data_IF_660276534472
#
_entry.id   IF_660276534472
#
_cell.length_a   1.000
_cell.length_b   1.000
_cell.length_c   1.000
_cell.angle_alpha   90.00
_cell.angle_beta   90.00
_cell.angle_gamma   90.00
#
_symmetry.space_group_name_H-M   'P 1'
#
loop_
_entity.id
_entity.type
_entity.pdbx_description
1 polymer ?
#
# COMPACT_ATOMS: atom_id res chain seq x y z
N UNK A 1 -18.40 21.54 -29.57
CA UNK A 1 -18.50 21.52 -28.09
C UNK A 1 -18.01 19.76 -28.08
N UNK A 2 -17.69 19.22 -26.72
CA UNK A 2 -17.74 17.47 -26.39
C UNK A 2 -19.09 17.41 -25.25
N UNK A 3 -19.63 16.77 -25.98
CA UNK A 3 -20.79 15.87 -25.30
C UNK A 3 -20.55 15.61 -23.72
N UNK A 4 -21.58 15.66 -23.06
CA UNK A 4 -21.98 15.36 -21.40
C UNK A 4 -20.82 14.11 -21.14
N UNK A 5 -20.30 13.84 -19.76
CA UNK A 5 -19.93 12.22 -19.42
C UNK A 5 -19.03 11.24 -20.34
N UNK A 6 -18.30 11.94 -21.23
CA UNK A 6 -17.63 11.42 -22.40
C UNK A 6 -16.20 10.57 -21.55
N UNK A 7 -16.06 11.34 -20.00
CA UNK A 7 -14.87 10.77 -19.39
C UNK A 7 -15.38 10.21 -18.42
N UNK A 8 -15.09 9.20 -17.82
CA UNK A 8 -15.85 8.33 -16.62
C UNK A 8 -14.84 8.56 -15.15
N UNK A 9 -15.10 8.07 -13.93
CA UNK A 9 -13.88 7.38 -13.15
C UNK A 9 -15.43 6.34 -12.61
N UNK A 10 -14.46 4.92 -12.71
CA UNK A 10 -15.20 3.98 -12.19
C UNK A 10 -15.85 4.36 -10.49
N UNK A 11 -17.61 4.19 -10.65
CA UNK A 11 -18.58 4.29 -9.09
C UNK A 11 -17.62 3.68 -7.83
N UNK A 12 -17.23 2.50 -8.52
CA UNK A 12 -16.17 1.47 -7.51
C UNK A 12 -15.20 2.68 -6.82
N UNK A 13 -14.47 3.44 -7.95
CA UNK A 13 -13.15 3.74 -7.13
C UNK A 13 -13.49 5.12 -5.65
N UNK A 14 -14.78 6.10 -6.27
CA UNK A 14 -15.09 6.50 -4.97
C UNK A 14 -15.40 5.94 -3.62
N UNK A 15 -16.01 4.96 -3.87
CA UNK A 15 -16.51 3.74 -2.39
C UNK A 15 -15.04 3.20 -2.01
N UNK A 16 -13.94 2.53 -2.83
CA UNK A 16 -12.80 2.22 -2.22
C UNK A 16 -11.89 3.04 -2.05
N UNK A 17 -11.98 4.77 -2.10
CA UNK A 17 -11.15 5.67 -1.74
C UNK A 17 -11.51 5.75 -0.09
N UNK A 18 -13.24 5.98 0.16
CA UNK A 18 -13.99 6.15 1.24
C UNK A 18 -13.09 5.28 2.14
N UNK A 19 -13.45 3.67 1.61
CA UNK A 19 -13.20 2.60 2.79
C UNK A 19 -11.68 2.72 3.29
N UNK A 20 -10.56 3.17 1.77
CA UNK A 20 -8.97 3.11 2.22
C UNK A 20 -8.99 3.88 3.36
N UNK A 21 -9.57 5.46 3.31
CA UNK A 21 -9.10 6.49 3.98
C UNK A 21 -9.90 6.19 5.96
N UNK A 22 -10.93 5.89 5.55
CA UNK A 22 -11.37 5.01 7.37
C UNK A 22 -10.66 3.91 7.53
N UNK A 23 -9.99 2.73 7.03
CA UNK A 23 -9.40 2.32 7.34
C UNK A 23 -8.15 3.00 7.91
N UNK A 24 -7.76 3.25 7.32
CA UNK A 24 -6.30 4.33 7.46
C UNK A 24 -6.22 5.11 9.04
N UNK A 25 -7.06 5.52 9.01
CA UNK A 25 -7.94 6.73 10.18
C UNK A 25 -7.91 5.59 11.66
N UNK A 26 -8.79 4.52 11.40
CA UNK A 26 -9.05 3.86 12.23
C UNK A 26 -7.70 2.96 12.59
N UNK A 27 -7.39 2.32 12.04
CA UNK A 27 -5.37 1.88 12.04
C UNK A 27 -4.89 2.96 12.92
N UNK A 28 -4.64 4.14 12.64
CA UNK A 28 -3.45 5.35 13.28
C UNK A 28 -4.58 5.61 14.57
N UNK A 29 -6.02 5.69 14.89
CA UNK A 29 -6.75 5.75 16.06
C UNK A 29 -6.66 5.04 16.70
N UNK A 30 -6.11 3.99 16.75
CA UNK A 30 -6.58 2.66 17.24
C UNK A 30 -5.12 2.24 18.23
N UNK A 31 -4.04 2.38 17.31
CA UNK A 31 -2.73 2.05 17.61
C UNK A 31 -1.66 3.26 17.94
N UNK A 32 -1.77 4.56 17.53
CA UNK A 32 -0.68 5.54 17.66
C UNK A 32 -1.05 5.54 19.16
N UNK A 33 -2.32 5.67 20.33
CA UNK A 33 -2.19 5.91 21.44
C UNK A 33 -1.43 4.98 22.32
N UNK A 34 -1.62 3.96 21.97
CA UNK A 34 -0.53 3.08 22.70
C UNK A 34 1.03 2.93 22.23
N UNK A 35 1.44 3.27 20.87
CA UNK A 35 2.97 3.82 20.74
C UNK A 35 3.17 5.19 21.63
N UNK A 36 2.48 6.42 21.26
CA UNK A 36 2.88 7.07 22.00
C UNK A 36 3.24 6.98 23.77
N UNK A 37 1.84 6.18 24.32
CA UNK A 37 2.10 5.78 25.75
C UNK A 37 3.57 5.12 25.88
N UNK A 38 3.88 4.40 24.99
CA UNK A 38 4.88 3.59 25.19
C UNK A 38 6.28 4.18 24.70
N UNK A 39 6.53 5.04 24.04
CA UNK A 39 7.39 5.83 23.94
C UNK A 39 7.85 6.96 25.26
N UNK A 40 7.15 7.41 25.37
CA UNK A 40 6.82 8.41 26.62
C UNK A 40 7.49 7.79 27.91
N UNK A 41 7.28 6.35 28.09
CA UNK A 41 7.90 5.45 29.34
C UNK A 41 9.25 5.07 28.41
N UNK A 42 9.74 4.76 27.41
CA UNK A 42 10.86 4.25 26.55
C UNK A 42 11.69 5.38 26.79
N UNK A 43 12.02 7.03 27.54
CA UNK A 43 12.23 8.11 27.74
C UNK A 43 13.04 7.83 28.86
N UNK A 44 12.67 7.61 30.28
CA UNK A 44 12.85 7.01 31.56
C UNK A 44 12.09 6.11 32.40
N UNK A 45 12.22 4.89 31.66
CA UNK A 45 11.99 3.69 32.31
C UNK A 45 12.10 3.38 33.55
N UNK A 46 11.06 2.50 34.59
CA UNK A 46 11.48 1.69 35.27
C UNK A 46 10.67 0.72 35.64
N UNK A 47 11.62 -0.88 35.91
CA UNK A 47 11.38 -1.28 36.25
C UNK A 47 10.60 -2.40 36.98
N UNK A 48 9.69 -2.62 37.75
CA UNK A 48 8.66 -2.94 39.12
C UNK A 48 9.05 -4.36 39.21
N UNK A 49 10.03 -5.04 40.42
CA UNK A 49 9.44 -6.57 40.59
C UNK A 49 8.41 -6.82 41.43
N UNK A 50 7.52 -5.59 42.00
CA UNK A 50 6.69 -5.90 42.90
C UNK A 50 5.35 -5.61 42.28
N UNK A 51 5.15 -5.74 40.75
CA UNK A 51 3.75 -5.32 40.19
C UNK A 51 3.36 -6.74 40.11
N UNK A 52 2.09 -6.70 40.04
CA UNK A 52 0.98 -7.95 39.58
C UNK A 52 0.75 -7.86 38.35
N UNK A 53 1.15 -9.04 37.13
CA UNK A 53 0.75 -8.79 35.85
C UNK A 53 -0.82 -10.01 35.67
N UNK A 54 -1.43 -9.29 35.21
CA UNK A 54 -3.05 -10.65 35.53
C UNK A 54 -3.48 -10.86 34.31
N UNK A 55 -4.15 -11.65 33.75
CA UNK A 55 -4.55 -12.38 32.96
C UNK A 55 -3.65 -12.14 31.51
N UNK A 56 -2.24 -12.12 31.24
CA UNK A 56 -1.89 -12.18 30.20
C UNK A 56 -1.91 -12.97 28.80
N UNK A 57 -2.45 -12.47 28.08
CA UNK A 57 -2.54 -13.57 27.12
C UNK A 57 -2.27 -13.03 25.65
N UNK A 58 -1.55 -13.67 24.89
CA UNK A 58 -1.14 -12.99 23.65
C UNK A 58 -1.89 -14.56 22.90
N UNK A 59 -2.10 -13.78 21.29
CA UNK A 59 -2.51 -14.54 20.08
C UNK A 59 -1.89 -13.77 19.11
N UNK A 60 -1.91 -14.95 17.88
CA UNK A 60 -0.82 -14.36 16.92
C UNK A 60 -1.89 -15.15 15.92
N UNK A 61 -2.26 -13.97 14.81
CA UNK A 61 -3.43 -13.94 13.93
C UNK A 61 -2.41 -13.87 12.23
N UNK A 62 -2.88 -14.73 11.61
CA UNK A 62 -2.60 -14.79 10.32
C UNK A 62 -1.02 -15.09 9.98
N UNK A 63 -0.21 -15.49 11.18
CA UNK A 63 1.12 -15.83 11.23
C UNK A 63 2.02 -14.91 11.63
N UNK A 64 1.87 -13.47 11.57
CA UNK A 64 2.51 -12.52 11.86
C UNK A 64 1.93 -11.25 12.70
N UNK A 65 0.60 -11.23 12.67
CA UNK A 65 -0.03 -10.67 13.18
C UNK A 65 -0.04 -10.82 15.00
N UNK A 66 0.87 -10.11 15.80
CA UNK A 66 0.49 -10.91 17.77
C UNK A 66 0.19 -9.49 18.15
N UNK A 67 -1.39 -9.90 19.20
CA UNK A 67 -1.77 -9.41 19.97
C UNK A 67 -1.57 -9.64 21.51
N UNK A 68 -1.10 -9.26 22.22
CA UNK A 68 -0.72 -9.10 23.74
C UNK A 68 -1.91 -8.56 24.45
N UNK A 69 -2.89 -9.03 25.58
CA UNK A 69 -3.31 -8.15 26.18
C UNK A 69 -3.07 -8.47 27.74
N UNK A 70 -2.68 -7.90 28.92
CA UNK A 70 -2.28 -7.75 30.38
C UNK A 70 -3.31 -6.81 31.06
N UNK A 71 -3.55 -7.08 32.15
CA UNK A 71 -4.40 -6.75 33.55
C UNK A 71 -3.11 -6.32 34.50
N UNK A 72 -2.84 -4.67 34.81
CA UNK A 72 -1.54 -4.78 35.32
C UNK A 72 -2.22 -4.07 36.71
N UNK A 73 -1.58 -4.57 37.95
CA UNK A 73 -1.37 -3.32 38.93
C UNK A 73 -0.33 -3.56 39.70
N UNK A 74 -0.10 -2.19 40.54
CA UNK A 74 1.31 -1.87 40.77
C UNK A 74 0.54 -0.53 41.68
N UNK A 75 1.57 -0.95 42.98
CA UNK A 75 1.80 0.52 43.46
C UNK A 75 3.21 1.38 43.32
N UNK A 76 3.07 2.73 43.58
CA UNK A 76 4.58 3.30 43.43
C UNK A 76 4.17 4.50 44.09
N UNK A 77 5.43 4.94 44.58
CA UNK A 77 5.32 6.36 45.89
C UNK A 77 3.74 6.30 46.70
N UNK A 78 3.09 5.36 47.04
CA UNK A 78 2.13 4.94 47.90
C UNK A 78 0.63 5.08 47.09
N UNK A 79 0.77 5.71 45.81
CA UNK A 79 -0.35 5.18 45.36
C UNK A 79 -0.61 3.71 44.35
N UNK A 80 -1.48 3.31 44.51
CA UNK A 80 -1.81 1.82 43.64
C UNK A 80 -2.91 2.48 42.12
N UNK A 81 -2.03 1.56 41.19
CA UNK A 81 -2.57 2.06 40.20
C UNK A 81 -3.25 0.48 39.71
N UNK A 82 -4.15 0.59 38.61
CA UNK A 82 -4.75 -0.25 38.00
C UNK A 82 -5.16 -0.14 36.51
N UNK A 83 -4.56 -0.96 35.80
CA UNK A 83 -4.02 -0.85 34.00
C UNK A 83 -4.35 -2.01 33.34
N UNK A 84 -5.27 -1.20 32.21
CA UNK A 84 -5.16 -2.33 31.43
C UNK A 84 -4.61 -2.22 30.05
N UNK A 85 -3.55 -2.84 29.69
CA UNK A 85 -2.61 -3.14 28.19
C UNK A 85 -2.85 -4.00 27.35
N UNK A 86 -2.62 -2.89 26.11
CA UNK A 86 -2.87 -4.59 25.33
C UNK A 86 -1.99 -3.69 24.25
N UNK A 87 -1.11 -4.80 23.68
CA UNK A 87 0.18 -4.64 22.59
C UNK A 87 0.02 -4.96 21.17
N UNK A 88 -0.17 -4.56 20.27
CA UNK A 88 -0.21 -4.80 18.99
C UNK A 88 1.21 -4.86 18.40
N UNK A 89 1.71 -5.80 17.87
CA UNK A 89 2.80 -5.90 16.91
C UNK A 89 3.03 -6.64 15.69
N UNK A 90 4.05 -6.93 14.94
CA UNK A 90 4.26 -8.11 14.34
C UNK A 90 5.76 -8.62 14.64
N UNK A 91 5.04 -10.12 14.77
CA UNK A 91 5.61 -11.29 15.15
C UNK A 91 5.50 -12.50 14.42
N UNK A 92 6.48 -13.43 14.59
CA UNK A 92 6.64 -14.68 13.20
C UNK A 92 6.81 -15.51 14.38
N UNK A 93 7.10 -15.21 15.97
CA UNK A 93 6.87 -16.11 17.42
C UNK A 93 6.09 -16.99 17.54
N UNK A 94 6.10 -18.29 17.69
CA UNK A 94 5.32 -18.87 18.85
C UNK A 94 5.55 -19.18 20.04
N UNK A 95 5.02 -19.34 20.64
CA UNK A 95 5.67 -19.09 22.28
C UNK A 95 4.93 -18.86 23.13
N UNK A 96 5.31 -18.35 24.58
CA UNK A 96 4.95 -17.83 25.76
C UNK A 96 6.58 -16.56 25.60
N UNK A 97 5.69 -15.64 26.12
CA UNK A 97 6.48 -13.89 26.24
C UNK A 97 6.92 -13.84 27.72
N UNK A 98 8.49 -13.54 28.01
CA UNK A 98 8.79 -13.29 29.41
C UNK A 98 8.43 -11.89 29.63
N UNK A 99 8.35 -11.18 30.54
CA UNK A 99 7.15 -10.10 30.29
C UNK A 99 7.93 -9.47 31.94
N UNK A 100 8.19 -7.98 31.85
CA UNK A 100 8.35 -7.03 33.32
C UNK A 100 7.58 -6.07 33.38
N UNK A 101 6.57 -5.33 34.43
CA UNK A 101 6.17 -4.30 34.75
C UNK A 101 6.96 -3.30 34.56
N UNK A 102 6.64 -2.65 33.47
CA UNK A 102 7.64 -0.89 33.32
C UNK A 102 6.67 0.16 33.37
N UNK A 103 7.55 0.97 34.14
CA UNK A 103 6.70 2.40 34.27
C UNK A 103 7.36 3.64 33.71
N UNK A 104 6.56 4.79 33.70
CA UNK A 104 7.24 5.79 33.53
C UNK A 104 7.26 6.88 34.88
N UNK A 105 9.27 7.35 34.68
CA UNK A 105 9.41 7.87 36.50
C UNK A 105 8.82 8.74 36.46
N UNK A 106 8.57 9.80 35.71
CA UNK A 106 8.12 11.02 35.08
C UNK A 106 6.12 10.92 35.27
N UNK A 107 5.86 10.26 34.71
CA UNK A 107 4.16 9.80 34.49
C UNK A 107 3.78 8.38 35.28
N UNK A 108 3.91 8.14 36.49
CA UNK A 108 3.66 7.23 37.52
C UNK A 108 2.40 6.19 36.70
N UNK A 109 1.37 6.91 36.26
CA UNK A 109 0.35 6.78 35.74
C UNK A 109 0.30 5.84 34.32
N UNK A 110 1.30 6.11 33.72
CA UNK A 110 1.76 5.08 32.39
C UNK A 110 2.59 3.85 32.36
N UNK A 111 1.79 2.67 32.37
CA UNK A 111 2.27 1.59 32.38
C UNK A 111 2.51 0.28 31.16
N UNK A 112 3.41 -0.06 30.90
CA UNK A 112 3.38 -1.05 30.14
C UNK A 112 3.86 -2.16 30.37
N UNK A 113 4.14 -3.64 29.76
CA UNK A 113 5.14 -4.44 29.88
C UNK A 113 6.29 -4.04 29.07
N UNK A 114 7.93 -4.46 29.64
CA UNK A 114 8.60 -4.76 28.97
C UNK A 114 8.64 -5.03 27.19
N UNK A 115 7.97 -5.96 27.24
CA UNK A 115 7.26 -6.56 25.82
C UNK A 115 6.87 -5.24 24.67
N UNK A 116 6.24 -4.94 25.45
CA UNK A 116 5.59 -3.21 24.75
C UNK A 116 6.78 -2.03 24.11
N UNK A 117 8.59 -2.06 24.82
CA UNK A 117 8.99 -1.32 24.82
C UNK A 117 10.16 -1.78 24.02
N UNK A 118 10.24 -3.17 24.03
CA UNK A 118 11.05 -4.26 23.21
C UNK A 118 10.51 -4.05 21.69
N UNK A 119 9.46 -4.15 21.68
CA UNK A 119 8.77 -4.20 20.53
C UNK A 119 8.24 -2.66 19.79
N UNK A 120 8.50 -1.32 20.23
CA UNK A 120 7.91 -0.19 20.29
C UNK A 120 8.71 0.35 19.23
N UNK A 121 9.55 0.01 18.42
CA UNK A 121 10.25 0.22 17.31
C UNK A 121 9.34 -0.52 16.21
N UNK A 122 9.52 -1.42 16.21
CA UNK A 122 8.40 -2.32 15.31
C UNK A 122 6.85 -2.08 15.04
N UNK A 123 6.87 -1.97 15.62
CA UNK A 123 5.00 -0.78 16.29
C UNK A 123 4.94 0.12 15.78
N UNK A 124 5.93 1.22 15.52
CA UNK A 124 6.04 2.60 15.17
C UNK A 124 6.29 2.30 13.53
N UNK A 125 7.12 1.55 12.60
CA UNK A 125 8.02 1.60 11.36
C UNK A 125 6.49 0.56 11.08
N UNK A 126 5.86 -0.58 11.72
CA UNK A 126 4.67 -0.87 10.88
C UNK A 126 3.64 0.04 10.69
N UNK A 127 3.36 0.95 11.89
CA UNK A 127 2.30 1.75 11.64
C UNK A 127 2.25 3.02 10.61
N UNK A 128 3.95 3.21 10.68
CA UNK A 128 4.16 4.50 9.90
C UNK A 128 4.43 3.57 8.13
N UNK A 129 4.60 2.49 7.74
CA UNK A 129 4.68 1.88 6.55
C UNK A 129 3.08 1.84 6.22
N UNK A 130 2.11 1.29 7.14
CA UNK A 130 1.00 1.43 6.39
C UNK A 130 0.09 2.51 6.51
N UNK A 131 0.18 3.18 7.42
CA UNK A 131 0.02 5.01 6.74
C UNK A 131 0.43 5.61 5.72
N UNK A 132 1.76 5.26 5.64
CA UNK A 132 2.26 5.79 4.18
C UNK A 132 1.70 4.99 2.81
N UNK A 133 1.72 3.94 3.03
CA UNK A 133 1.17 3.28 1.74
C UNK A 133 -0.05 3.15 1.51
N UNK A 134 -1.09 3.54 2.44
CA UNK A 134 -2.81 3.97 2.84
C UNK A 134 -3.27 5.26 2.45
N UNK A 135 -2.16 5.84 2.70
CA UNK A 135 -2.13 7.20 2.88
C UNK A 135 -2.24 7.86 1.55
N UNK A 136 -0.75 7.33 0.89
CA UNK A 136 -0.17 7.79 -0.48
C UNK A 136 -1.18 7.14 -1.44
N UNK A 137 -1.97 5.98 -1.41
CA UNK A 137 -2.78 5.46 -2.25
C UNK A 137 -3.78 6.51 -2.57
N UNK A 138 -4.89 7.11 -0.90
CA UNK A 138 -5.32 8.13 -0.93
C UNK A 138 -5.69 9.01 -1.54
N UNK A 139 -3.67 9.79 -1.14
CA UNK A 139 -3.37 11.07 -2.05
C UNK A 139 -3.75 10.82 -4.11
N UNK A 140 -3.13 9.78 -3.96
CA UNK A 140 -2.84 9.19 -5.06
C UNK A 140 -4.14 9.12 -6.14
N UNK A 141 -5.21 8.65 -5.29
CA UNK A 141 -6.54 8.80 -6.08
C UNK A 141 -7.67 9.78 -5.91
N UNK A 142 -7.08 10.96 -5.16
CA UNK A 142 -7.62 12.15 -4.98
C UNK A 142 -6.80 12.93 -5.91
N UNK A 143 -5.85 12.82 -6.53
CA UNK A 143 -4.72 13.40 -7.91
C UNK A 143 -5.54 13.11 -9.12
N UNK A 144 -6.24 12.12 -9.22
CA UNK A 144 -6.74 11.31 -10.33
C UNK A 144 -7.97 11.56 -10.61
N UNK A 145 -8.44 11.37 -8.98
CA UNK A 145 -9.98 12.18 -9.26
C UNK A 145 -10.45 13.77 -9.33
N UNK A 146 -9.69 14.39 -8.86
CA UNK A 146 -9.85 16.36 -9.15
C UNK A 146 -9.23 16.64 -10.89
N UNK A 147 -8.37 15.38 -10.97
CA UNK A 147 -7.52 15.72 -12.78
C UNK A 147 -8.82 15.48 -13.70
N UNK A 148 -9.92 14.19 -13.17
CA UNK A 148 -10.88 13.93 -13.96
C UNK A 148 -11.78 14.83 -13.80
N UNK A 149 -11.80 16.14 -12.36
CA UNK A 149 -13.20 16.31 -12.47
C UNK A 149 -13.03 18.05 -13.13
N UNK A 150 -11.46 18.11 -13.44
CA UNK A 150 -11.25 18.88 -14.09
C UNK A 150 -11.17 19.36 -15.43
N UNK A 151 -10.74 18.79 -15.80
CA UNK A 151 -10.81 18.09 -17.21
C UNK A 151 -12.58 17.77 -17.99
N UNK A 152 -13.36 17.84 -16.73
CA UNK A 152 -15.03 17.68 -17.39
C UNK A 152 -14.99 18.90 -17.36
N UNK A 153 -14.78 19.66 -16.49
CA UNK A 153 -15.30 21.18 -16.17
C UNK A 153 -14.82 21.99 -17.46
N UNK A 154 -13.68 21.72 -18.24
CA UNK A 154 -12.85 22.03 -19.71
C UNK A 154 -13.85 21.99 -20.92
N UNK A 155 -14.25 20.71 -20.46
CA UNK A 155 -15.11 20.24 -21.67
C UNK A 155 -16.09 20.50 -22.51
N UNK A 156 -16.57 21.54 -21.20
CA UNK A 156 -18.06 22.56 -21.71
C UNK A 156 -17.90 23.70 -22.79
N UNK A 157 -16.57 23.95 -22.48
CA UNK A 157 -16.02 25.11 -23.07
C UNK A 157 -15.68 25.05 -24.76
N UNK A 158 -15.55 26.12 -25.14
CA UNK A 158 -15.20 25.95 -27.11
C UNK A 158 -14.12 25.91 -26.65
N UNK A 159 -13.31 24.91 -27.64
CA UNK A 159 -11.92 24.62 -27.66
C UNK A 159 -11.35 23.97 -29.11
N UNK A 160 -10.54 24.01 -29.27
CA UNK A 160 -9.70 23.25 -30.84
C UNK A 160 -9.20 22.15 -30.29
N UNK A 161 -10.06 21.07 -31.02
CA UNK A 161 -10.06 19.73 -30.93
C UNK A 161 -8.53 19.21 -31.82
N UNK A 162 -7.78 18.41 -31.12
CA UNK A 162 -6.49 17.81 -31.96
C UNK A 162 -6.70 16.16 -31.78
N UNK A 163 -6.46 15.56 -32.98
CA UNK A 163 -7.00 14.47 -33.02
C UNK A 163 -5.45 13.99 -32.39
N UNK A 164 -5.51 12.30 -31.81
CA UNK A 164 -4.41 11.79 -31.16
C UNK A 164 -4.84 10.34 -30.76
N UNK A 165 -3.58 9.80 -31.60
CA UNK A 165 -4.06 7.95 -31.27
C UNK A 165 -4.11 7.50 -29.66
N UNK A 166 -5.04 6.70 -29.25
CA UNK A 166 -4.42 6.17 -27.75
C UNK A 166 -4.91 4.53 -27.91
N UNK A 167 -4.44 4.05 -26.99
CA UNK A 167 -4.45 2.56 -26.93
C UNK A 167 -5.79 2.13 -25.94
N UNK A 168 -6.36 1.18 -26.51
CA UNK A 168 -7.35 0.36 -25.29
C UNK A 168 -6.34 -0.35 -24.74
N UNK A 169 -6.13 -0.36 -23.76
CA UNK A 169 -5.69 -1.19 -22.23
C UNK A 169 -6.83 -2.22 -22.32
N UNK A 170 -8.02 -1.60 -21.54
CA UNK A 170 -9.02 -2.78 -21.14
C UNK A 170 -10.60 -2.19 -21.50
N UNK A 171 -11.45 -3.12 -21.73
CA UNK A 171 -12.99 -2.91 -21.51
C UNK A 171 -13.66 -3.61 -21.27
N UNK A 172 -14.90 -3.70 -20.40
CA UNK A 172 -15.70 -4.51 -20.66
C UNK A 172 -17.34 -4.34 -20.46
N UNK A 173 -17.80 -5.24 -21.21
CA UNK A 173 -19.04 -5.07 -21.91
C UNK A 173 -19.88 -5.50 -20.43
N UNK A 174 -21.05 -4.88 -19.93
CA UNK A 174 -22.00 -5.36 -18.92
C UNK A 174 -23.47 -4.88 -19.40
N UNK A 175 -24.30 -6.30 -19.83
CA UNK A 175 -25.24 -5.88 -20.68
C UNK A 175 -25.21 -5.26 -21.81
N UNK A 176 -26.15 -4.44 -22.34
CA UNK A 176 -26.02 -3.34 -23.36
C UNK A 176 -24.76 -2.20 -23.25
N UNK A 177 -24.31 -2.15 -22.05
CA UNK A 177 -23.56 -1.04 -21.62
C UNK A 177 -21.51 -1.12 -21.94
N UNK A 178 -20.56 -0.44 -22.40
CA UNK A 178 -19.25 -0.86 -22.94
C UNK A 178 -18.78 0.35 -22.12
N UNK A 179 -17.84 -0.26 -21.02
CA UNK A 179 -16.65 0.73 -20.45
C UNK A 179 -15.62 0.44 -21.02
N UNK A 180 -14.87 1.87 -21.39
CA UNK A 180 -13.42 1.49 -21.92
C UNK A 180 -12.33 2.15 -21.13
N UNK A 181 -11.39 1.65 -21.20
CA UNK A 181 -10.12 2.28 -20.50
C UNK A 181 -8.87 2.60 -21.35
N UNK A 182 -8.52 3.78 -21.75
CA UNK A 182 -7.57 3.94 -22.82
C UNK A 182 -6.41 4.62 -22.34
N UNK A 183 -5.51 4.39 -22.55
CA UNK A 183 -4.17 5.70 -22.65
C UNK A 183 -3.63 6.31 -23.37
N UNK A 184 -2.90 7.46 -23.21
CA UNK A 184 -2.19 8.27 -24.22
C UNK A 184 -0.54 8.03 -24.33
N UNK A 185 -0.75 6.61 -25.40
CA UNK A 185 1.33 5.53 -25.04
C UNK A 185 1.65 6.34 -26.19
N UNK A 186 0.86 6.22 -27.61
CA UNK A 186 0.99 6.39 -29.10
C UNK A 186 1.43 7.41 -29.45
N UNK A 187 0.39 8.62 -29.26
CA UNK A 187 0.80 10.12 -30.20
C UNK A 187 1.87 10.75 -30.04
N UNK A 188 1.98 12.04 -30.17
CA UNK A 188 3.38 12.72 -30.15
C UNK A 188 3.35 13.42 -28.68
N UNK A 189 2.45 13.53 -27.83
CA UNK A 189 2.73 14.22 -26.17
C UNK A 189 3.15 12.98 -25.71
N UNK A 190 2.52 11.49 -25.81
CA UNK A 190 2.99 10.56 -25.00
C UNK A 190 2.96 10.96 -23.74
N UNK A 191 1.44 11.59 -23.01
CA UNK A 191 1.88 11.50 -21.65
C UNK A 191 1.77 10.44 -20.51
N UNK A 192 1.37 9.42 -20.93
CA UNK A 192 0.98 7.92 -20.55
C UNK A 192 0.24 7.65 -19.73
N UNK A 193 -0.66 8.85 -20.15
CA UNK A 193 -2.11 9.01 -18.81
C UNK A 193 -3.63 8.18 -19.33
N UNK A 194 -3.83 7.44 -18.10
CA UNK A 194 -5.62 6.47 -18.46
C UNK A 194 -6.22 6.96 -18.18
N UNK A 195 -7.83 7.13 -19.17
CA UNK A 195 -8.57 7.83 -18.86
C UNK A 195 -9.60 6.60 -18.95
N UNK A 196 -11.34 6.41 -18.52
CA UNK A 196 -12.02 6.24 -18.61
C UNK A 196 -13.22 6.42 -19.54
N UNK A 197 -14.27 5.71 -20.13
CA UNK A 197 -15.59 6.49 -20.71
C UNK A 197 -16.26 5.13 -20.98
N UNK A 198 -17.61 5.76 -20.69
CA UNK A 198 -18.58 4.59 -20.58
C UNK A 198 -18.94 4.90 -22.06
N UNK A 199 -19.95 3.79 -22.97
CA UNK A 199 -20.83 4.00 -24.13
C UNK A 199 -21.59 3.31 -23.73
N UNK A 200 -23.13 3.62 -24.45
CA UNK A 200 -24.24 3.59 -24.45
C UNK A 200 -24.59 2.53 -25.40
N UNK A 201 -25.83 1.56 -25.07
CA UNK A 201 -26.16 0.82 -25.91
C UNK A 201 -26.11 1.15 -27.60
N UNK A 202 -25.29 0.13 -28.19
CA UNK A 202 -25.04 0.77 -29.90
C UNK A 202 -23.68 1.21 -29.71
N UNK A 203 -23.60 1.96 -28.59
CA UNK A 203 -21.87 3.22 -29.19
C UNK A 203 -21.13 2.21 -29.01
N UNK A 204 -19.80 2.18 -29.98
CA UNK A 204 -18.65 1.59 -30.06
C UNK A 204 -17.62 2.83 -29.86
N UNK A 205 -16.61 2.48 -29.72
CA UNK A 205 -15.19 3.24 -29.22
C UNK A 205 -14.90 3.36 -31.49
N UNK A 206 -14.72 4.29 -32.05
CA UNK A 206 -13.81 4.55 -33.49
C UNK A 206 -12.48 3.77 -33.20
N UNK A 207 -12.20 2.38 -33.26
CA UNK A 207 -11.05 1.87 -33.48
C UNK A 207 -10.45 2.20 -35.12
N UNK A 208 -9.10 2.61 -35.22
CA UNK A 208 -8.49 2.98 -36.20
C UNK A 208 -7.24 2.26 -36.24
N UNK A 209 -6.90 1.21 -36.03
CA UNK A 209 -5.82 0.32 -36.20
C UNK A 209 -5.59 -0.87 -34.96
N UNK A 210 -4.54 -1.25 -34.83
CA UNK A 210 -3.82 -2.02 -34.04
C UNK A 210 -2.58 -1.52 -33.63
N UNK A 211 -2.19 -1.92 -32.34
CA UNK A 211 -0.60 -1.48 -32.16
C UNK A 211 -0.02 -2.71 -31.51
N UNK A 212 0.64 -3.82 -31.85
CA UNK A 212 1.07 -4.86 -31.55
C UNK A 212 -0.17 -6.25 -31.31
N UNK A 213 -1.09 -5.90 -29.37
CA UNK A 213 -2.23 -7.00 -29.34
C UNK A 213 -2.84 -6.26 -28.80
N UNK A 214 -2.87 -4.85 -28.91
CA UNK A 214 -3.86 -3.87 -28.38
C UNK A 214 -4.53 -2.90 -29.58
N UNK A 215 -5.59 -2.71 -29.72
CA UNK A 215 -6.48 -2.04 -30.35
C UNK A 215 -6.33 -0.37 -30.13
N UNK A 216 -6.16 0.25 -31.11
CA UNK A 216 -5.79 1.96 -31.26
C UNK A 216 -6.97 2.92 -31.46
N UNK A 217 -7.48 3.27 -30.56
CA UNK A 217 -8.44 4.40 -31.02
C UNK A 217 -8.48 5.39 -31.01
N UNK A 218 -9.04 6.71 -31.83
CA UNK A 218 -9.34 8.00 -32.38
C UNK A 218 -9.56 8.57 -31.03
N UNK A 219 -8.92 9.27 -30.47
CA UNK A 219 -9.50 10.31 -28.74
C UNK A 219 -8.70 11.81 -29.59
N UNK A 220 -9.44 12.59 -29.21
CA UNK A 220 -9.39 13.91 -29.26
C UNK A 220 -8.87 14.98 -27.81
N UNK A 221 -7.59 15.91 -28.13
CA UNK A 221 -7.54 16.38 -26.72
C UNK A 221 -7.92 17.90 -27.25
N UNK A 222 -8.53 18.26 -26.07
CA UNK A 222 -9.86 19.40 -26.14
C UNK A 222 -8.96 20.81 -25.45
N UNK A 223 -8.43 21.52 -26.58
CA UNK A 223 -7.43 22.44 -25.90
C UNK A 223 -6.33 21.98 -24.83
N UNK A 224 -6.61 23.11 -23.50
CA UNK A 224 -5.13 22.15 -22.65
C UNK A 224 -5.82 21.03 -21.69
N UNK A 225 -6.64 20.31 -21.67
CA UNK A 225 -7.30 19.74 -21.43
C UNK A 225 -6.57 18.09 -20.46
N UNK A 226 -6.09 17.93 -19.27
CA UNK A 226 -5.33 16.79 -19.16
C UNK A 226 -5.15 15.26 -19.77
N UNK A 227 -6.53 15.34 -19.71
CA UNK A 227 -6.91 13.43 -20.65
C UNK A 227 -7.63 13.68 -21.81
N UNK A 228 -7.34 13.19 -22.76
CA UNK A 228 -7.90 13.13 -24.68
C UNK A 228 -9.20 12.55 -23.93
N UNK A 229 -10.10 12.70 -24.61
CA UNK A 229 -11.18 11.96 -25.05
C UNK A 229 -11.53 11.19 -25.96
N UNK A 230 -11.92 9.81 -26.04
CA UNK A 230 -12.29 8.75 -26.78
C UNK A 230 -13.52 8.84 -27.47
N UNK A 231 -13.26 8.72 -28.77
CA UNK A 231 -14.20 9.24 -29.72
C UNK A 231 -15.22 7.89 -30.27
N UNK A 232 -16.91 8.16 -30.48
CA UNK A 232 -17.48 6.96 -30.79
C UNK A 232 -17.28 6.81 -32.14
N UNK A 233 -17.42 5.54 -32.80
CA UNK A 233 -17.50 5.54 -34.48
C UNK A 233 -18.46 6.49 -35.16
N UNK A 234 -19.70 7.22 -34.61
CA UNK A 234 -20.40 7.70 -35.57
C UNK A 234 -20.39 9.17 -35.03
N UNK A 235 -18.79 9.82 -34.63
CA UNK A 235 -18.71 10.94 -33.98
C UNK A 235 -20.00 11.48 -33.28
N UNK A 236 -20.75 11.26 -32.67
CA UNK A 236 -22.19 11.68 -31.44
C UNK A 236 -21.36 12.34 -30.59
N UNK A 237 -20.39 12.74 -30.07
CA UNK A 237 -19.75 12.69 -29.12
C UNK A 237 -19.05 14.05 -29.27
N UNK A 238 -18.85 14.66 -30.21
CA UNK A 238 -19.00 15.97 -31.02
C UNK A 238 -19.83 16.31 -31.29
N UNK A 239 -20.08 17.84 -30.87
CA UNK A 239 -21.47 18.81 -30.92
C UNK A 239 -20.89 19.50 -32.55
N UNK A 240 -21.09 18.58 -33.60
CA UNK A 240 -20.89 18.96 -35.12
C UNK A 240 -22.52 18.78 -35.71
N UNK A 241 -22.71 19.89 -37.21
CA UNK A 241 -23.94 18.95 -37.87
C UNK A 241 -23.97 17.83 -38.33
N UNK A 242 -24.80 17.53 -38.85
CA UNK A 242 -25.10 15.87 -39.14
C UNK A 242 -24.19 16.31 -41.11
N UNK A 243 -24.43 16.99 -41.82
CA UNK A 243 -23.34 17.13 -42.70
C UNK A 243 -21.89 17.74 -42.93
N UNK A 244 -21.44 18.13 -41.54
CA UNK A 244 -19.94 17.91 -41.34
C UNK A 244 -19.47 16.51 -40.42
N UNK A 245 -20.11 16.31 -39.74
CA UNK A 245 -20.23 14.38 -39.62
C UNK A 245 -20.15 13.45 -40.46
N UNK A 246 -20.70 13.66 -41.65
CA UNK A 246 -20.67 13.21 -42.85
C UNK A 246 -19.57 13.21 -43.66
N UNK A 247 -19.16 14.33 -44.12
CA UNK A 247 -18.10 15.11 -44.36
C UNK A 247 -16.39 14.72 -43.75
N UNK A 248 -16.54 14.47 -42.44
CA UNK A 248 -15.36 13.47 -41.73
C UNK A 248 -15.51 12.27 -41.73
N UNK A 249 -16.41 11.57 -41.59
CA UNK A 249 -16.99 10.19 -41.37
C UNK A 249 -16.53 9.28 -42.78
N UNK A 250 -16.68 10.30 -44.28
CA UNK A 250 -16.78 9.45 -45.57
C UNK A 250 -14.73 9.03 -45.61
N UNK A 251 -14.49 9.30 -45.63
CA UNK A 251 -12.69 9.08 -45.59
C UNK A 251 -12.16 8.29 -44.64
N UNK A 252 -13.06 8.54 -43.21
CA UNK A 252 -12.55 7.48 -42.53
C UNK A 252 -12.75 5.99 -42.83
N UNK A 253 -14.56 5.80 -43.06
CA UNK A 253 -14.67 4.51 -43.71
C UNK A 253 -14.38 4.13 -44.61
N UNK A 254 -13.61 4.85 -45.83
CA UNK A 254 -13.31 4.34 -46.99
C UNK A 254 -11.86 3.90 -46.72
N UNK A 255 -11.10 4.55 -46.13
CA UNK A 255 -10.19 3.99 -45.17
C UNK A 255 -9.75 2.89 -44.50
N UNK A 256 -10.72 2.72 -43.73
CA UNK A 256 -11.07 1.36 -42.87
C UNK A 256 -11.82 0.26 -43.48
N UNK A 257 -12.31 0.55 -44.68
CA UNK A 257 -13.10 -0.40 -45.71
C UNK A 257 -13.99 -1.56 -44.70
N UNK A 258 -14.34 -2.74 -45.19
CA UNK A 258 -15.35 -3.25 -45.02
C UNK A 258 -14.84 -4.92 -43.67
N UNK A 259 -14.41 -4.15 -42.81
CA UNK A 259 -13.53 -4.69 -42.12
C UNK A 259 -13.39 -3.84 -40.75
N UNK A 260 -13.95 -3.11 -40.62
CA UNK A 260 -13.42 -2.39 -39.15
C UNK A 260 -12.92 -2.96 -37.93
N UNK A 261 -11.72 -1.92 -37.11
CA UNK A 261 -10.81 -3.11 -36.65
C UNK A 261 -11.65 -3.32 -35.46
N UNK A 262 -12.43 -4.50 -35.44
CA UNK A 262 -13.18 -4.74 -34.07
C UNK A 262 -11.94 -4.12 -33.06
N UNK A 263 -12.93 -4.28 -31.86
CA UNK A 263 -12.38 -4.19 -30.29
C UNK A 263 -11.84 -5.56 -29.67
N UNK A 264 -10.93 -6.25 -30.59
CA UNK A 264 -10.11 -7.35 -29.98
C UNK A 264 -10.03 -7.72 -29.00
N UNK A 265 -11.12 -8.90 -28.17
CA UNK A 265 -10.55 -9.34 -26.49
C UNK A 265 -9.23 -10.35 -26.78
N UNK A 266 -8.38 -9.51 -27.36
CA UNK A 266 -6.68 -10.45 -26.98
C UNK A 266 -6.77 -9.86 -25.64
N UNK A 267 -7.07 -10.83 -24.69
CA UNK A 267 -6.59 -11.53 -23.18
C UNK A 267 -5.22 -11.35 -23.28
N UNK A 268 -4.37 -10.47 -23.04
CA UNK A 268 -3.21 -10.62 -22.95
C UNK A 268 -2.60 -11.79 -22.54
N UNK A 269 -1.56 -12.33 -23.15
CA UNK A 269 -0.67 -12.92 -22.82
C UNK A 269 0.27 -12.54 -21.87
N UNK A 270 -0.12 -12.04 -20.44
CA UNK A 270 0.82 -11.68 -20.04
C UNK A 270 1.82 -12.10 -19.65
N UNK A 271 3.18 -11.03 -19.23
CA UNK A 271 4.69 -12.36 -18.97
C UNK A 271 4.47 -13.63 -19.28
N UNK A 272 5.28 -13.59 -19.96
CA UNK A 272 5.85 -15.26 -19.95
C UNK A 272 5.89 -15.90 -18.37
N UNK A 273 5.24 -17.00 -17.89
CA UNK A 273 4.96 -17.53 -16.00
C UNK A 273 6.77 -17.52 -15.78
N UNK A 274 7.78 -17.88 -16.69
CA UNK A 274 9.16 -17.20 -16.79
C UNK A 274 9.65 -16.40 -16.12
N UNK A 275 9.18 -15.37 -16.84
CA UNK A 275 9.47 -13.62 -16.62
C UNK A 275 8.53 -13.13 -15.41
N UNK A 276 7.65 -14.07 -15.27
CA UNK A 276 6.92 -13.24 -13.71
C UNK A 276 7.67 -13.90 -12.85
N UNK A 277 8.32 -15.41 -12.76
CA UNK A 277 8.84 -16.22 -12.07
C UNK A 277 10.43 -15.60 -11.48
N UNK A 278 10.77 -15.22 -12.81
CA UNK A 278 12.69 -14.82 -12.12
C UNK A 278 12.17 -13.29 -11.84
N UNK A 279 11.28 -12.67 -11.87
CA UNK A 279 10.89 -11.00 -11.40
C UNK A 279 10.95 -11.21 -10.06
N UNK A 280 9.92 -12.04 -9.64
CA UNK A 280 9.27 -12.97 -7.97
C UNK A 280 10.83 -12.97 -7.53
N UNK A 281 11.40 -13.76 -8.03
CA UNK A 281 12.58 -14.54 -7.35
C UNK A 281 13.40 -13.00 -7.29
N UNK A 282 13.91 -12.07 -8.21
CA UNK A 282 14.79 -11.34 -7.93
C UNK A 282 14.14 -10.64 -6.63
N UNK A 283 12.94 -10.48 -6.63
CA UNK A 283 12.36 -9.20 -5.74
C UNK A 283 12.71 -10.05 -4.41
N UNK A 284 12.38 -11.32 -4.10
CA UNK A 284 12.63 -12.46 -3.02
C UNK A 284 14.40 -12.30 -2.91
N UNK A 285 15.37 -12.45 -3.57
CA UNK A 285 16.37 -12.12 -3.19
C UNK A 285 16.79 -10.80 -2.83
N UNK A 286 16.45 -10.05 -3.23
CA UNK A 286 16.46 -8.32 -2.57
C UNK A 286 15.82 -8.23 -1.29
N UNK A 287 14.78 -9.08 -1.06
CA UNK A 287 14.52 -9.26 0.64
C UNK A 287 15.43 -9.70 0.91
N UNK A 288 15.85 -10.98 0.58
CA UNK A 288 16.92 -11.98 1.68
C UNK A 288 17.81 -10.80 1.50
N UNK A 289 18.88 -10.37 0.90
CA UNK A 289 19.87 -9.52 0.85
C UNK A 289 19.97 -8.53 1.96
N UNK A 290 18.09 -8.00 1.74
CA UNK A 290 17.97 -6.87 2.80
C UNK A 290 18.23 -7.06 4.47
N UNK A 291 17.11 -8.26 4.22
CA UNK A 291 17.02 -8.74 5.84
C UNK A 291 18.17 -9.73 6.20
N UNK A 292 19.24 -9.79 5.90
CA UNK A 292 20.81 -10.75 6.09
C UNK A 292 21.44 -9.24 6.53
N UNK A 293 21.56 -8.08 5.16
CA UNK A 293 22.02 -6.81 5.57
C UNK A 293 21.92 -6.23 7.42
N UNK A 294 20.45 -6.08 7.15
CA UNK A 294 19.90 -5.82 8.53
C UNK A 294 20.26 -6.45 9.62
N UNK A 295 20.21 -7.88 9.71
CA UNK A 295 20.76 -8.70 10.31
C UNK A 295 22.21 -8.52 10.79
N UNK A 296 23.10 -8.24 10.24
CA UNK A 296 24.23 -8.46 10.21
C UNK A 296 24.58 -6.89 10.60
N UNK A 297 24.42 -5.78 10.26
CA UNK A 297 24.01 -4.61 11.10
C UNK A 297 23.93 -4.75 12.20
N UNK A 298 22.59 -4.98 12.84
CA UNK A 298 21.97 -5.31 14.25
C UNK A 298 23.07 -6.07 15.05
N UNK A 299 23.58 -7.45 14.64
CA UNK A 299 24.81 -8.10 15.81
C UNK A 299 26.21 -7.45 15.57
N UNK A 300 26.39 -6.40 14.32
CA UNK A 300 27.91 -5.80 14.83
C UNK A 300 27.55 -4.59 15.04
N UNK A 301 26.69 -3.60 14.91
CA UNK A 301 26.60 -2.08 15.20
C UNK A 301 25.54 -1.72 15.47
N UNK A 302 24.43 -2.47 15.87
CA UNK A 302 23.11 -1.85 16.52
C UNK A 302 23.52 -1.14 17.83
N UNK A 303 22.71 0.27 17.95
CA UNK A 303 23.21 0.66 19.59
C UNK A 303 22.27 -0.19 20.56
N UNK A 304 21.86 -1.05 20.75
CA UNK A 304 21.20 -2.11 21.32
C UNK A 304 20.98 -3.11 21.43
N UNK A 305 21.41 -4.20 21.76
CA UNK A 305 20.87 -5.37 22.24
C UNK A 305 19.10 -6.00 21.87
N UNK A 306 18.49 -4.95 22.28
CA UNK A 306 16.81 -5.04 22.79
C UNK A 306 16.15 -4.31 21.00
N UNK A 307 16.82 -4.66 19.56
CA UNK A 307 16.72 -3.85 18.74
C UNK A 307 15.50 -4.93 17.51
N UNK A 308 13.92 -4.94 18.12
CA UNK A 308 13.04 -5.50 17.00
C UNK A 308 12.82 -4.82 15.63
N UNK A 309 12.92 -5.76 14.39
CA UNK A 309 12.79 -6.87 14.20
C UNK A 309 13.68 -7.53 14.43
N UNK A 310 15.32 -7.10 14.65
CA UNK A 310 16.73 -7.52 14.36
C UNK A 310 17.00 -8.71 15.12
N UNK A 311 16.30 -8.45 16.29
CA UNK A 311 16.77 -9.63 17.67
C UNK A 311 15.72 -10.86 17.12
N UNK A 312 14.58 -11.04 16.92
CA UNK A 312 13.43 -11.51 16.55
C UNK A 312 14.36 -12.70 14.83
N UNK A 313 15.06 -11.90 14.08
CA UNK A 313 15.39 -12.43 12.73
C UNK A 313 16.92 -13.28 13.74
N UNK A 314 17.47 -12.70 14.40
CA UNK A 314 18.57 -13.23 15.23
C UNK A 314 18.17 -14.67 15.72
N UNK A 315 16.89 -14.86 16.61
CA UNK A 315 16.67 -15.55 17.15
C UNK A 315 16.08 -16.87 15.98
N UNK A 316 15.48 -16.65 15.16
CA UNK A 316 15.14 -17.12 13.72
C UNK A 316 16.10 -17.64 13.06
N UNK A 317 17.59 -17.17 13.10
CA UNK A 317 18.65 -17.92 12.23
C UNK A 317 19.04 -19.52 12.39
N UNK A 318 19.47 -20.62 11.69
CA UNK A 318 20.19 -21.36 12.10
C UNK A 318 21.14 -21.16 13.05
N UNK A 319 20.93 -22.59 13.69
CA UNK A 319 21.56 -22.61 15.18
C UNK A 319 23.26 -21.73 14.95
N UNK A 320 23.92 -22.02 14.13
CA UNK A 320 25.34 -21.93 14.07
C UNK A 320 25.10 -19.92 13.54
N UNK A 321 24.27 -19.72 13.07
CA UNK A 321 24.61 -17.97 12.75
C UNK A 321 23.92 -17.42 14.13
N UNK A 322 22.89 -18.09 14.98
CA UNK A 322 22.00 -17.11 15.66
C UNK A 322 23.49 -17.17 16.92
N UNK A 323 24.14 -18.30 17.31
CA UNK A 323 25.21 -18.77 18.02
C UNK A 323 26.39 -16.97 17.89
N UNK A 324 26.37 -17.51 16.71
CA UNK A 324 27.53 -16.10 16.21
C UNK A 324 26.81 -14.78 16.29
N UNK A 325 26.14 -14.73 15.92
CA UNK A 325 25.07 -13.04 16.21
C UNK A 325 25.27 -12.67 17.50
N UNK A 326 24.76 -13.86 18.63
CA UNK A 326 24.84 -13.53 20.08
C UNK A 326 26.38 -13.29 20.82
N UNK A 327 27.27 -14.64 19.61
CA UNK A 327 28.67 -13.83 20.44
C UNK A 327 29.15 -11.78 19.95
N UNK A 328 28.43 -11.56 18.84
CA UNK A 328 28.74 -10.24 18.63
C UNK A 328 27.82 -9.34 19.53
N UNK A 329 26.32 -9.81 19.93
CA UNK A 329 26.52 -9.00 20.80
C UNK A 329 26.91 -8.66 22.05
N UNK A 330 27.21 -10.10 22.68
CA UNK A 330 28.16 -10.36 23.86
C UNK A 330 28.97 -9.71 24.13
N UNK A 331 29.87 -9.78 22.99
CA UNK A 331 31.17 -9.02 23.36
C UNK A 331 31.12 -6.92 23.62
N UNK A 332 29.54 -6.78 23.08
CA UNK A 332 29.03 -5.36 23.37
C UNK A 332 28.47 -5.05 24.51
N UNK A 333 27.31 -5.91 24.77
CA UNK A 333 26.52 -6.03 25.87
C UNK A 333 26.41 -6.63 27.12
N UNK A 334 27.65 -7.85 26.82
CA UNK A 334 28.14 -8.70 27.80
C UNK A 334 27.56 -8.66 29.22
N UNK A 335 27.96 -7.20 29.98
CA UNK A 335 27.31 -6.59 31.24
C UNK A 335 26.00 -6.06 31.70
N UNK A 336 25.10 -6.34 30.05
CA UNK A 336 23.50 -6.21 30.52
C UNK A 336 23.24 -7.26 30.29
N UNK A 337 21.75 -7.48 30.59
CA UNK A 337 20.89 -8.76 30.27
C UNK A 337 20.89 -9.40 28.88
N UNK A 338 20.64 -10.42 28.41
CA UNK A 338 20.80 -11.08 27.25
C UNK A 338 19.25 -10.18 26.32
N UNK A 339 19.22 -10.30 25.02
CA UNK A 339 18.58 -9.85 24.31
C UNK A 339 17.80 -11.46 23.79
N UNK A 340 16.15 -11.42 23.35
CA UNK A 340 15.57 -12.57 23.24
C UNK A 340 16.93 -13.41 21.62
N UNK A 341 16.19 -14.75 22.09
CA UNK A 341 17.25 -15.23 21.30
C UNK A 341 18.51 -15.29 21.35
N UNK A 342 19.24 -15.46 22.48
CA UNK A 342 20.37 -15.16 22.98
C UNK A 342 20.30 -15.65 24.67
N UNK A 343 19.49 -15.14 25.34
CA UNK A 343 19.31 -15.80 26.29
C UNK A 343 19.56 -17.40 26.62
N UNK A 344 19.91 -17.33 27.56
CA UNK A 344 20.29 -19.08 28.18
C UNK A 344 18.89 -19.32 29.17
N UNK A 345 18.88 -20.85 29.62
CA UNK A 345 17.50 -21.43 30.51
C UNK A 345 16.80 -20.17 31.54
N UNK A 346 17.69 -19.34 32.14
CA UNK A 346 17.19 -18.26 33.32
C UNK A 346 16.54 -16.87 32.65
N UNK A 347 16.79 -16.95 31.38
CA UNK A 347 16.02 -16.21 30.31
C UNK A 347 16.62 -14.44 30.77
N UNK A 348 17.51 -14.58 31.52
CA UNK A 348 18.49 -13.17 31.75
C UNK A 348 20.23 -13.28 31.17
N UNK A 349 20.89 -14.45 31.39
CA UNK A 349 21.75 -14.15 31.33
C UNK A 349 21.80 -14.97 29.54
N UNK A 350 23.35 -14.75 29.26
CA UNK A 350 23.74 -15.15 27.81
C UNK A 350 24.16 -16.48 27.45
N UNK A 351 23.52 -16.93 26.52
CA UNK A 351 23.84 -18.62 26.10
C UNK A 351 25.22 -19.06 25.81
#
# INVERSE_FOLDING_TARGET
MLAQGVITMPKVAYFALAIVIALTVFITVYEAPGILRDWTISQNPINLVDGDIRDGKCSTRRGFFTTCEAHLKYAYNGQTYDKDVEIMFVDIHAGDYDTDLVISRDHPDLATLSLGLDMLWNRIITLAVFVALLGGACIAAIFQILRVWRARGQLRRPAQLEPVPVEITAFQRRGKRLMVAYADKIGGRKTGRAAHTNFGPGEEPLVVGAKGDKAVALAVWHGNTALPVLLDSRLERIDISAEERASILAPLTAELGAHPPELIVQGKRGPSVMARLARGFLVILLFIVGIFGYWVWYVTSAGSQFTSPAMDINNMMPVPLNRWGCDQLKKRFGDQRAPFGCVASDYTSWK
#
